data_IF_066604418622
#
_entry.id   IF_066604418622
#
_cell.length_a   1.000
_cell.length_b   1.000
_cell.length_c   1.000
_cell.angle_alpha   90.00
_cell.angle_beta   90.00
_cell.angle_gamma   90.00
#
_symmetry.space_group_name_H-M   'P 1'
#
loop_
_entity.id
_entity.type
_entity.pdbx_description
1 polymer ?
#
# COMPACT_ATOMS: atom_id res chain seq x y z
N UNK A 1 -1.10 26.48 -22.62
CA UNK A 1 -0.60 25.34 -22.07
C UNK A 1 -1.81 24.44 -22.55
N UNK A 2 -1.68 23.57 -23.44
CA UNK A 2 -2.75 22.50 -23.54
C UNK A 2 -2.87 21.45 -22.62
N UNK A 3 -4.00 20.95 -22.60
CA UNK A 3 -4.53 19.79 -21.48
C UNK A 3 -3.46 18.60 -21.57
N UNK A 4 -2.53 18.50 -20.65
CA UNK A 4 -2.19 16.89 -20.61
C UNK A 4 -3.10 16.20 -20.54
N UNK A 5 -3.84 15.94 -21.72
CA UNK A 5 -4.53 14.34 -21.48
C UNK A 5 -3.81 13.34 -20.95
N UNK A 6 -3.71 13.67 -19.22
CA UNK A 6 -3.05 11.57 -19.23
C UNK A 6 -3.91 10.51 -19.75
N UNK A 7 -2.83 10.22 -20.83
CA UNK A 7 -3.51 9.01 -21.90
C UNK A 7 -3.27 7.78 -20.92
N UNK A 8 -4.28 7.51 -20.01
CA UNK A 8 -4.48 6.34 -18.76
C UNK A 8 -5.38 5.73 -19.50
N UNK A 9 -4.78 5.34 -20.73
CA UNK A 9 -5.70 4.23 -21.55
C UNK A 9 -5.59 3.21 -20.15
N UNK A 10 -7.26 2.90 -19.73
CA UNK A 10 -7.10 1.84 -18.89
C UNK A 10 -7.77 0.69 -19.63
N UNK A 11 -6.12 -0.02 -19.84
CA UNK A 11 -6.48 -1.44 -20.27
C UNK A 11 -7.09 -2.17 -19.78
N UNK A 12 -8.43 -2.24 -20.05
CA UNK A 12 -9.23 -3.33 -19.29
C UNK A 12 -8.41 -4.48 -19.10
N UNK A 13 -7.51 -4.89 -17.80
CA UNK A 13 -7.25 -6.38 -17.12
C UNK A 13 -8.55 -6.68 -16.98
N UNK A 14 -8.56 -7.56 -17.94
CA UNK A 14 -9.70 -8.68 -18.14
C UNK A 14 -9.23 -9.65 -17.26
N UNK A 15 -9.07 -9.78 -16.36
CA UNK A 15 -8.47 -10.97 -15.12
C UNK A 15 -9.50 -11.82 -15.00
N UNK A 16 -9.95 -12.62 -15.64
CA UNK A 16 -11.07 -13.40 -15.58
C UNK A 16 -11.06 -14.08 -14.20
N UNK A 17 -12.57 -13.58 -13.89
CA UNK A 17 -12.51 -14.02 -12.24
C UNK A 17 -12.84 -15.83 -12.45
N UNK A 18 -11.68 -16.04 -11.86
CA UNK A 18 -11.79 -17.61 -11.40
C UNK A 18 -12.68 -17.64 -10.06
N UNK A 19 -13.85 -18.09 -10.35
CA UNK A 19 -14.93 -17.87 -8.68
C UNK A 19 -14.46 -19.16 -7.78
N UNK A 20 -13.63 -19.99 -7.88
CA UNK A 20 -13.44 -20.97 -6.61
C UNK A 20 -13.26 -20.39 -5.34
N UNK A 21 -13.80 -19.92 -4.63
CA UNK A 21 -13.58 -19.18 -3.21
C UNK A 21 -12.68 -20.94 -2.33
N UNK A 22 -11.77 -21.28 -2.76
CA UNK A 22 -11.40 -22.39 -1.87
C UNK A 22 -10.02 -21.24 -0.99
N UNK A 23 -9.64 -22.19 0.08
CA UNK A 23 -9.21 -21.53 1.14
C UNK A 23 -7.69 -22.04 0.86
N UNK A 24 -6.82 -21.44 1.18
CA UNK A 24 -5.05 -21.69 1.08
C UNK A 24 -4.69 -23.18 1.01
N UNK A 25 -5.40 -23.95 2.33
CA UNK A 25 -4.91 -25.36 2.19
C UNK A 25 -5.33 -26.27 1.11
N UNK A 26 -6.78 -25.79 0.60
CA UNK A 26 -7.46 -26.44 -0.44
C UNK A 26 -6.66 -26.19 -1.93
N UNK A 27 -5.79 -24.95 -1.98
CA UNK A 27 -5.52 -24.68 -3.56
C UNK A 27 -4.04 -25.16 -2.74
N UNK A 28 -3.38 -25.59 -1.95
CA UNK A 28 -1.85 -26.38 -1.77
C UNK A 28 -1.88 -27.44 -2.19
N UNK A 29 -3.02 -28.31 -1.98
CA UNK A 29 -3.24 -29.68 -2.48
C UNK A 29 -3.53 -29.98 -3.58
N UNK A 30 -4.00 -28.94 -4.14
CA UNK A 30 -4.52 -29.03 -6.10
C UNK A 30 -2.94 -28.70 -6.48
N UNK A 31 -1.76 -27.98 -5.60
CA UNK A 31 -0.57 -27.90 -5.98
C UNK A 31 0.39 -28.96 -5.68
N UNK A 32 -0.10 -30.00 -5.34
CA UNK A 32 1.07 -31.60 -5.02
C UNK A 32 1.84 -30.97 -3.76
N UNK A 33 0.51 -30.59 -2.68
CA UNK A 33 1.15 -30.54 -1.64
C UNK A 33 0.73 -31.68 -0.56
N UNK A 34 0.95 -32.88 -0.50
CA UNK A 34 0.69 -33.83 0.25
C UNK A 34 0.24 -33.45 2.00
N UNK A 35 1.09 -33.20 2.39
CA UNK A 35 1.04 -33.00 3.84
C UNK A 35 0.56 -31.39 4.00
N UNK A 36 0.08 -30.69 3.98
CA UNK A 36 -1.29 -29.09 4.11
C UNK A 36 -0.88 -29.39 5.78
N UNK A 37 0.16 -28.14 6.51
CA UNK A 37 -0.45 -28.04 7.49
C UNK A 37 -1.21 -27.05 7.98
N UNK A 38 -1.84 -26.87 8.88
CA UNK A 38 -2.75 -26.04 9.70
C UNK A 38 -2.00 -24.29 9.03
N UNK A 39 -2.82 -23.34 8.38
CA UNK A 39 -1.82 -22.55 7.87
C UNK A 39 -3.14 -21.02 8.76
N UNK A 40 -2.04 -20.42 9.58
CA UNK A 40 -2.43 -19.23 10.75
C UNK A 40 -1.92 -18.18 9.96
N UNK A 41 -2.29 -16.89 9.36
CA UNK A 41 -1.84 -15.92 8.63
C UNK A 41 -2.37 -14.64 9.30
N UNK A 42 -1.14 -14.17 10.06
CA UNK A 42 -1.99 -12.16 10.54
C UNK A 42 -0.76 -11.32 9.65
N UNK A 43 -2.01 -10.46 9.91
CA UNK A 43 -2.08 -9.46 8.93
C UNK A 43 -1.15 -8.33 10.04
N UNK A 44 0.00 -7.96 9.82
CA UNK A 44 0.50 -6.59 10.44
C UNK A 44 -0.08 -5.73 9.54
N UNK A 45 -1.38 -4.51 9.36
CA UNK A 45 -0.84 -3.41 9.12
C UNK A 45 -0.25 -2.41 9.64
N UNK A 46 0.52 -1.26 9.48
CA UNK A 46 1.42 -0.28 9.16
C UNK A 46 1.16 0.85 8.77
N UNK A 47 2.33 2.01 8.95
CA UNK A 47 2.28 3.10 7.84
C UNK A 47 3.46 3.36 7.15
N UNK A 48 4.42 2.25 7.18
CA UNK A 48 5.35 1.78 6.10
C UNK A 48 6.49 3.20 6.86
N UNK A 49 6.14 4.30 7.91
CA UNK A 49 7.04 5.43 7.93
C UNK A 49 8.26 5.72 8.62
N UNK A 50 8.37 4.56 9.54
CA UNK A 50 9.31 4.79 10.83
C UNK A 50 9.86 3.64 11.54
N UNK A 51 11.46 3.96 11.99
CA UNK A 51 11.85 2.14 12.36
C UNK A 51 11.00 1.80 13.29
N UNK A 52 10.19 2.48 14.21
CA UNK A 52 8.89 1.72 15.17
C UNK A 52 8.21 0.55 14.24
N UNK A 53 8.02 1.18 13.12
CA UNK A 53 7.07 -0.01 12.36
C UNK A 53 7.91 -1.18 12.16
N UNK A 54 9.12 -0.93 11.87
CA UNK A 54 9.95 -1.99 11.43
C UNK A 54 10.25 -3.20 12.40
N UNK A 55 10.36 -2.51 13.36
CA UNK A 55 10.11 -3.01 14.68
C UNK A 55 9.42 -4.25 15.23
N UNK A 56 8.12 -3.53 15.26
CA UNK A 56 7.23 -4.43 15.32
C UNK A 56 6.97 -5.48 14.66
N UNK A 57 7.28 -5.57 13.09
CA UNK A 57 7.53 -6.58 12.55
C UNK A 57 8.11 -7.14 12.79
N UNK A 58 9.58 -6.93 13.18
CA UNK A 58 10.55 -7.96 13.97
C UNK A 58 10.06 -9.00 15.66
N UNK A 59 9.45 -7.87 15.95
CA UNK A 59 8.89 -8.51 16.92
C UNK A 59 7.48 -9.42 17.12
N UNK A 60 6.52 -9.44 16.22
CA UNK A 60 5.92 -10.42 15.66
C UNK A 60 6.76 -11.90 14.64
N UNK A 61 7.53 -11.38 13.72
CA UNK A 61 8.53 -11.92 13.36
C UNK A 61 8.72 -13.45 14.26
N UNK A 62 9.00 -13.08 15.25
CA UNK A 62 9.41 -13.81 16.40
C UNK A 62 8.66 -15.72 16.15
N UNK A 63 7.30 -14.85 16.23
CA UNK A 63 6.19 -16.17 16.44
C UNK A 63 5.83 -16.59 15.12
N UNK A 64 6.08 -15.97 14.03
CA UNK A 64 5.69 -16.63 12.95
C UNK A 64 6.82 -17.85 12.32
N UNK A 65 6.75 -18.57 11.32
CA UNK A 65 7.43 -19.10 10.63
C UNK A 65 7.78 -18.72 9.17
N UNK A 66 7.03 -18.06 8.22
CA UNK A 66 6.92 -17.08 7.39
C UNK A 66 6.83 -15.65 7.23
N UNK A 67 7.62 -14.60 6.82
CA UNK A 67 7.32 -13.63 6.53
C UNK A 67 6.88 -13.28 4.95
N UNK A 68 5.96 -13.06 4.86
CA UNK A 68 5.67 -12.31 3.57
C UNK A 68 5.40 -10.90 3.50
N UNK A 69 6.26 -10.14 2.80
CA UNK A 69 6.98 -8.53 3.51
C UNK A 69 6.04 -8.07 2.01
N UNK A 70 5.63 -6.97 2.42
CA UNK A 70 5.35 -5.81 1.02
C UNK A 70 6.28 -5.11 0.57
N UNK A 71 6.58 -5.73 -1.09
CA UNK A 71 7.59 -4.81 -1.59
C UNK A 71 7.27 -5.31 -3.16
N UNK A 72 6.46 -3.80 -3.62
CA UNK A 72 5.61 -3.86 -4.67
C UNK A 72 7.14 -3.61 -6.24
N UNK A 73 7.17 -3.90 -6.89
CA UNK A 73 9.13 -3.74 -7.74
C UNK A 73 10.23 -4.86 -7.60
N UNK A 74 9.81 -6.10 -6.57
CA UNK A 74 10.83 -6.58 -5.76
C UNK A 74 11.37 -7.33 -7.19
N UNK A 75 12.25 -7.94 -7.10
CA UNK A 75 13.21 -9.49 -8.05
C UNK A 75 13.63 -10.01 -7.26
N UNK A 76 14.37 -10.81 -7.70
CA UNK A 76 15.21 -12.09 -7.32
C UNK A 76 16.43 -11.77 -6.80
N UNK A 77 17.09 -10.73 -6.42
CA UNK A 77 18.06 -10.09 -5.97
C UNK A 77 17.62 -9.39 -4.55
N UNK A 78 16.36 -8.97 -4.51
CA UNK A 78 15.81 -8.20 -3.36
C UNK A 78 15.35 -9.55 -2.54
N UNK A 79 14.88 -10.40 -3.17
CA UNK A 79 14.74 -11.42 -2.09
C UNK A 79 15.64 -12.49 -1.49
N UNK A 80 16.64 -12.50 -2.43
CA UNK A 80 17.88 -13.08 -2.03
C UNK A 80 18.94 -12.52 -0.68
N UNK A 81 18.52 -11.12 -0.87
CA UNK A 81 18.96 -10.33 0.31
C UNK A 81 18.41 -10.54 1.56
N UNK A 82 17.26 -10.42 1.85
CA UNK A 82 16.55 -10.76 2.47
C UNK A 82 16.49 -12.57 3.19
N UNK A 83 16.16 -13.24 2.50
CA UNK A 83 16.67 -14.57 2.41
C UNK A 83 18.42 -14.67 3.24
N UNK A 84 19.19 -14.15 3.05
CA UNK A 84 20.92 -13.88 3.53
C UNK A 84 20.80 -13.65 4.84
N UNK A 85 20.03 -12.50 4.59
CA UNK A 85 20.11 -11.68 6.20
C UNK A 85 19.38 -12.54 7.04
N UNK A 86 18.15 -13.05 6.79
CA UNK A 86 17.28 -14.11 7.39
C UNK A 86 18.26 -15.33 8.31
N UNK A 87 18.79 -15.73 7.16
CA UNK A 87 19.93 -16.37 7.96
C UNK A 87 21.44 -16.21 8.22
N UNK A 88 21.41 -15.18 7.82
CA UNK A 88 22.35 -14.26 8.83
C UNK A 88 24.10 -14.29 8.24
N UNK A 89 24.18 -14.55 6.72
CA UNK A 89 25.07 -14.69 5.65
C UNK A 89 25.57 -13.11 5.10
N UNK A 90 24.25 -12.26 5.45
CA UNK A 90 24.41 -10.75 5.10
C UNK A 90 23.76 -10.24 6.30
N UNK A 91 24.68 -9.48 6.96
CA UNK A 91 24.28 -8.37 8.09
C UNK A 91 23.33 -6.78 7.59
N UNK A 92 22.31 -6.72 8.39
CA UNK A 92 21.59 -5.24 7.96
C UNK A 92 21.92 -4.50 7.33
N UNK A 93 23.28 -4.09 7.73
CA UNK A 93 24.10 -2.81 7.49
C UNK A 93 24.77 -3.18 6.09
N UNK A 94 25.17 -4.40 5.74
CA UNK A 94 25.57 -4.66 4.30
C UNK A 94 24.53 -4.51 3.22
N UNK A 95 23.33 -5.48 3.86
CA UNK A 95 22.37 -5.20 2.96
C UNK A 95 21.46 -4.42 2.89
N UNK A 96 21.39 -3.05 3.67
CA UNK A 96 21.06 -1.65 3.38
C UNK A 96 22.26 -1.06 2.50
N UNK A 97 23.82 -1.46 2.55
CA UNK A 97 24.16 -0.70 1.19
C UNK A 97 24.12 -0.93 0.11
N UNK A 98 23.92 -2.84 -0.10
CA UNK A 98 23.36 -3.24 -1.41
C UNK A 98 22.26 -2.60 -2.06
N UNK A 99 21.29 -2.34 -1.53
CA UNK A 99 20.23 -1.08 -1.08
C UNK A 99 20.38 -0.23 -2.04
N UNK A 100 21.64 0.83 -1.03
CA UNK A 100 21.65 1.94 -2.24
C UNK A 100 22.72 2.03 -3.34
N UNK A 101 23.35 0.64 -3.49
CA UNK A 101 23.87 0.67 -4.77
C UNK A 101 23.26 0.09 -6.17
N UNK A 102 22.11 -0.61 -5.29
CA UNK A 102 20.97 -0.71 -6.73
C UNK A 102 20.39 0.59 -7.28
N UNK A 103 20.43 1.57 -6.86
CA UNK A 103 19.84 3.01 -7.51
C UNK A 103 18.66 3.44 -7.84
N UNK A 104 17.75 2.42 -7.10
CA UNK A 104 16.72 2.54 -7.10
C UNK A 104 16.16 3.53 -5.88
N UNK A 105 15.14 4.06 -6.04
CA UNK A 105 14.67 5.52 -4.58
C UNK A 105 14.48 4.39 -3.29
N UNK A 106 14.98 4.91 -2.43
CA UNK A 106 15.12 4.35 -1.17
C UNK A 106 14.11 4.29 -0.21
N UNK A 107 12.98 4.12 -0.66
CA UNK A 107 11.82 5.05 0.30
C UNK A 107 11.47 3.97 1.62
N UNK A 108 11.41 4.92 2.71
CA UNK A 108 11.21 4.00 4.01
C UNK A 108 12.38 3.37 4.23
N UNK A 109 13.36 4.04 4.33
CA UNK A 109 14.93 3.80 4.71
C UNK A 109 14.83 2.99 6.10
N UNK A 110 14.24 3.45 7.17
CA UNK A 110 14.45 3.67 8.21
C UNK A 110 13.66 2.52 9.03
N UNK A 111 12.28 2.16 8.30
CA UNK A 111 11.41 0.99 8.19
C UNK A 111 12.43 -0.45 7.72
N UNK A 112 12.81 -0.25 6.61
CA UNK A 112 13.89 -1.37 6.01
C UNK A 112 14.89 -1.96 6.92
N UNK A 113 15.58 -0.58 7.31
CA UNK A 113 16.89 -0.99 8.37
C UNK A 113 16.62 -1.92 9.71
N UNK A 114 15.26 -1.46 10.29
CA UNK A 114 14.91 -2.02 11.61
C UNK A 114 13.66 -3.32 11.43
N UNK A 115 13.48 -3.16 10.05
CA UNK A 115 13.06 -4.92 9.66
C UNK A 115 14.20 -5.95 9.37
N UNK A 116 15.38 -5.51 8.83
CA UNK A 116 16.39 -6.05 8.53
C UNK A 116 16.95 -6.32 9.94
N UNK A 117 16.93 -5.34 10.78
CA UNK A 117 17.81 -5.98 11.95
C UNK A 117 16.56 -7.08 13.14
N UNK A 118 15.71 -7.26 12.75
CA UNK A 118 14.54 -7.81 12.96
C UNK A 118 14.33 -9.08 12.35
N UNK A 119 14.93 -9.36 10.90
CA UNK A 119 14.92 -10.60 9.84
C UNK A 119 16.46 -11.29 10.74
N UNK A 120 17.25 -10.28 10.83
CA UNK A 120 18.87 -11.30 10.94
C UNK A 120 18.92 -12.60 11.82
N UNK A 121 19.38 -13.53 11.23
CA UNK A 121 19.28 -15.03 11.81
C UNK A 121 18.44 -15.17 12.83
N UNK A 122 17.05 -15.01 11.75
CA UNK A 122 15.63 -15.36 12.56
C UNK A 122 15.30 -16.73 12.28
N UNK A 123 16.14 -17.19 10.66
CA UNK A 123 15.84 -18.35 10.20
C UNK A 123 14.83 -18.86 9.52
N UNK A 124 14.00 -17.20 9.72
CA UNK A 124 12.44 -17.35 8.83
C UNK A 124 12.60 -17.14 7.78
N UNK A 125 11.70 -18.07 6.95
CA UNK A 125 11.67 -17.78 5.31
C UNK A 125 10.70 -16.60 5.19
N UNK A 126 11.21 -15.75 3.69
CA UNK A 126 10.76 -14.98 3.20
C UNK A 126 10.36 -14.92 1.57
N UNK A 127 9.40 -14.65 1.83
CA UNK A 127 8.57 -14.64 0.25
C UNK A 127 8.17 -13.36 -0.09
N UNK A 128 8.03 -12.96 -1.17
CA UNK A 128 7.74 -11.40 -2.31
C UNK A 128 6.94 -11.92 -3.06
N UNK A 129 5.18 -11.81 -2.61
CA UNK A 129 4.37 -12.24 -3.43
C UNK A 129 3.75 -10.66 -4.20
N UNK A 130 4.17 -10.03 -3.81
CA UNK A 130 3.82 -8.68 -4.63
C UNK A 130 3.81 -8.61 -5.92
N UNK A 131 3.61 -7.20 -6.81
CA UNK A 131 3.78 -7.65 -8.40
C UNK A 131 5.67 -7.19 -8.30
N UNK A 132 5.91 -7.97 -9.53
CA UNK A 132 7.27 -7.67 -9.30
C UNK A 132 7.33 -6.32 -10.69
N UNK A 133 8.86 -6.23 -10.38
CA UNK A 133 9.36 -4.98 -11.53
C UNK A 133 9.02 -4.59 -13.16
N UNK A 134 8.70 -5.71 -13.17
CA UNK A 134 8.52 -6.01 -14.76
C UNK A 134 6.61 -6.21 -14.86
N UNK A 135 5.88 -6.51 -13.98
CA UNK A 135 4.28 -6.15 -13.84
C UNK A 135 4.12 -5.12 -14.25
N UNK A 136 3.05 -5.14 -15.52
CA UNK A 136 2.25 -3.66 -16.13
C UNK A 136 1.64 -2.99 -14.63
N UNK A 137 1.00 -3.79 -13.93
CA UNK A 137 0.50 -2.87 -12.51
C UNK A 137 1.81 -2.17 -11.86
N UNK A 138 2.78 -2.92 -11.71
CA UNK A 138 4.10 -1.78 -11.13
C UNK A 138 4.26 -0.51 -12.08
N UNK A 139 4.39 -0.90 -13.41
CA UNK A 139 4.62 0.05 -14.04
C UNK A 139 3.92 1.29 -14.00
N UNK A 140 2.76 0.78 -14.34
CA UNK A 140 1.73 1.98 -14.25
C UNK A 140 1.65 2.81 -12.74
N UNK A 141 1.51 2.54 -11.63
CA UNK A 141 1.95 2.35 -10.73
C UNK A 141 2.92 3.88 -10.45
N UNK A 142 4.30 2.94 -10.83
CA UNK A 142 5.89 3.39 -10.81
C UNK A 142 5.32 5.14 -11.65
N UNK A 143 4.73 5.04 -12.58
CA UNK A 143 4.25 6.11 -14.39
C UNK A 143 3.56 6.92 -13.48
N UNK A 144 2.89 6.61 -12.51
CA UNK A 144 1.33 7.58 -11.53
C UNK A 144 3.05 8.59 -11.21
N UNK A 145 3.33 7.77 -10.04
CA UNK A 145 4.51 8.04 -8.89
C UNK A 145 5.48 9.27 -9.77
N UNK A 146 6.31 8.68 -10.68
CA UNK A 146 7.21 9.27 -11.41
C UNK A 146 7.04 10.48 -11.99
N UNK A 147 5.58 10.62 -12.53
CA UNK A 147 5.21 12.08 -12.69
C UNK A 147 5.07 12.41 -11.40
N UNK A 148 6.21 13.40 -10.73
CA UNK A 148 6.11 14.40 -9.72
C UNK A 148 5.45 15.42 -9.38
N UNK A 149 4.02 15.57 -10.24
CA UNK A 149 2.95 16.40 -10.21
C UNK A 149 1.50 15.20 -10.28
N UNK A 150 0.97 14.31 -10.09
CA UNK A 150 0.04 13.42 -10.47
C UNK A 150 -1.06 14.14 -9.48
N UNK A 151 -0.26 14.67 -8.23
CA UNK A 151 -1.32 15.01 -6.91
C UNK A 151 -1.09 16.48 -7.15
N UNK A 152 0.65 16.77 -6.78
CA UNK A 152 1.06 18.08 -6.60
C UNK A 152 0.09 19.27 -7.74
N UNK A 153 -0.14 18.94 -8.94
CA UNK A 153 -0.56 19.38 -10.09
C UNK A 153 -2.13 19.49 -9.97
N UNK A 154 -2.86 18.86 -9.07
CA UNK A 154 -4.04 18.64 -9.52
C UNK A 154 -4.73 20.20 -8.58
N UNK A 155 -3.98 20.66 -7.45
CA UNK A 155 -4.45 22.04 -6.93
C UNK A 155 -4.02 23.21 -8.00
N UNK A 156 -4.51 23.77 -8.82
CA UNK A 156 -4.30 24.87 -9.66
C UNK A 156 -4.66 26.11 -9.36
N UNK A 157 -4.56 27.28 -9.61
CA UNK A 157 -4.94 28.57 -9.56
C UNK A 157 -5.75 28.91 -11.07
N UNK A 158 -5.18 28.21 -11.72
CA UNK A 158 -5.79 28.78 -13.36
C UNK A 158 -6.93 27.23 -13.67
N UNK A 159 -7.61 26.39 -12.91
CA UNK A 159 -8.35 25.32 -12.81
C UNK A 159 -9.66 26.09 -12.16
N UNK A 160 -10.83 25.52 -12.62
CA UNK A 160 -12.07 25.90 -11.48
C UNK A 160 -12.32 24.69 -10.98
N UNK A 161 -13.09 24.80 -9.85
CA UNK A 161 -13.22 24.04 -9.06
C UNK A 161 -13.72 22.66 -9.65
N UNK A 162 -14.83 22.96 -10.31
CA UNK A 162 -15.19 21.02 -10.81
C UNK A 162 -14.54 20.81 -11.27
N UNK A 163 -13.49 21.12 -12.45
CA UNK A 163 -12.41 20.28 -12.97
C UNK A 163 -11.78 19.90 -12.26
N UNK A 164 -11.10 20.62 -11.01
CA UNK A 164 -9.91 19.98 -10.19
C UNK A 164 -10.71 18.92 -9.35
N UNK A 165 -12.04 19.12 -9.06
CA UNK A 165 -12.71 17.86 -8.29
C UNK A 165 -12.67 16.42 -9.55
N UNK A 166 -13.02 16.64 -10.93
CA UNK A 166 -12.50 15.88 -12.01
C UNK A 166 -11.57 15.36 -12.06
N UNK A 167 -10.40 16.11 -11.77
CA UNK A 167 -9.34 15.32 -11.82
C UNK A 167 -8.67 14.34 -10.89
N UNK A 168 -9.10 15.12 -9.50
CA UNK A 168 -8.64 14.24 -8.46
C UNK A 168 -9.27 12.82 -8.52
N UNK A 169 -10.89 12.62 -8.93
CA UNK A 169 -11.71 11.50 -8.99
C UNK A 169 -10.83 10.57 -10.01
N UNK A 170 -10.65 11.27 -10.87
CA UNK A 170 -9.45 10.60 -12.00
C UNK A 170 -9.07 9.53 -11.33
N UNK A 171 -7.96 10.26 -10.91
CA UNK A 171 -6.40 9.93 -10.52
C UNK A 171 -6.84 8.93 -8.93
N UNK A 172 -7.28 9.11 -8.49
CA UNK A 172 -8.04 8.19 -7.15
C UNK A 172 -8.29 7.20 -7.17
N UNK A 173 -9.80 7.07 -8.52
CA UNK A 173 -10.08 5.99 -9.15
C UNK A 173 -8.84 5.24 -9.69
N UNK A 174 -8.06 5.88 -10.99
CA UNK A 174 -7.07 4.87 -11.02
C UNK A 174 -6.18 4.38 -9.97
N UNK A 175 -5.71 5.23 -8.83
CA UNK A 175 -4.53 4.79 -7.97
C UNK A 175 -5.63 3.11 -6.93
N UNK A 176 -6.50 3.59 -7.09
CA UNK A 176 -7.83 2.50 -6.29
C UNK A 176 -7.56 1.68 -6.97
N UNK A 177 -8.28 1.62 -8.31
CA UNK A 177 -8.05 0.70 -9.63
C UNK A 177 -6.64 -0.52 -9.78
N UNK A 178 -5.69 0.47 -9.41
CA UNK A 178 -4.15 -0.51 -9.71
C UNK A 178 -3.61 -0.92 -8.54
N UNK A 179 -4.74 -0.45 -7.04
CA UNK A 179 -3.95 -1.08 -6.18
C UNK A 179 -4.97 -2.37 -5.92
N UNK A 180 -6.23 -2.37 -6.23
CA UNK A 180 -6.80 -3.41 -6.53
C UNK A 180 -6.17 -4.52 -7.75
N UNK A 181 -5.58 -4.38 -8.46
CA UNK A 181 -5.21 -4.97 -9.37
C UNK A 181 -4.09 -5.90 -9.04
N UNK A 182 -3.30 -4.93 -8.34
CA UNK A 182 -2.15 -5.18 -7.11
C UNK A 182 -2.51 -6.35 -6.34
N UNK A 183 -3.28 -6.79 -5.46
CA UNK A 183 -3.83 -7.51 -4.56
C UNK A 183 -4.21 -8.20 -5.22
N UNK A 184 -5.51 -8.64 -6.10
CA UNK A 184 -5.71 -9.39 -7.10
C UNK A 184 -4.55 -10.50 -7.66
N UNK A 185 -3.65 -10.12 -7.86
CA UNK A 185 -2.03 -10.49 -8.23
C UNK A 185 -1.31 -11.27 -7.15
N UNK A 186 -1.59 -10.51 -5.92
CA UNK A 186 -1.33 -11.52 -4.37
C UNK A 186 -2.04 -12.53 -4.46
N UNK A 187 -3.30 -12.09 -4.43
CA UNK A 187 -3.80 -13.08 -4.02
C UNK A 187 -3.66 -14.80 -5.28
N UNK A 188 -4.01 -13.76 -6.29
CA UNK A 188 -3.43 -14.86 -7.16
C UNK A 188 -2.07 -16.19 -7.04
N UNK A 189 -1.34 -15.55 -6.84
CA UNK A 189 -0.03 -16.24 -6.73
C UNK A 189 0.59 -16.44 -5.61
N UNK A 190 -0.28 -16.28 -4.14
CA UNK A 190 0.25 -16.26 -3.28
C UNK A 190 0.73 -18.67 -2.59
N UNK A 191 -0.99 -18.65 -3.26
CA UNK A 191 -0.72 -20.57 -3.50
C UNK A 191 0.21 -20.77 -4.10
N UNK A 192 0.54 -20.33 -5.03
CA UNK A 192 1.37 -21.10 -5.90
C UNK A 192 2.91 -20.64 -5.14
N UNK A 193 3.25 -19.44 -4.89
CA UNK A 193 4.81 -19.24 -3.82
C UNK A 193 4.64 -19.87 -3.02
N UNK A 194 3.73 -19.78 -2.15
CA UNK A 194 3.71 -20.59 -0.67
C UNK A 194 4.01 -22.06 -1.08
N UNK A 195 3.00 -23.12 -1.98
CA UNK A 195 3.17 -24.14 -2.50
C UNK A 195 5.07 -24.54 -2.85
N UNK A 196 5.99 -23.89 -4.00
CA UNK A 196 6.68 -23.78 -4.23
C UNK A 196 8.26 -24.04 -2.53
N UNK A 197 7.96 -22.36 -1.83
CA UNK A 197 8.54 -22.50 -0.56
C UNK A 197 8.01 -23.68 0.64
N UNK A 198 7.05 -24.81 0.41
CA UNK A 198 6.96 -25.69 1.37
C UNK A 198 7.50 -26.81 0.38
N UNK A 199 7.94 -26.82 -0.95
CA UNK A 199 8.38 -28.12 -1.39
C UNK A 199 10.08 -27.83 -1.20
N UNK A 200 10.27 -26.50 -1.05
CA UNK A 200 12.11 -26.18 -0.68
C UNK A 200 12.07 -26.39 0.61
N UNK A 201 11.57 -26.49 1.49
CA UNK A 201 11.57 -26.56 2.66
C UNK A 201 10.38 -27.69 3.81
N UNK A 202 10.83 -29.09 3.49
CA UNK A 202 9.98 -29.70 3.80
C UNK A 202 9.64 -29.85 5.13
N UNK A 203 10.34 -29.33 6.30
CA UNK A 203 10.08 -29.05 7.25
C UNK A 203 8.96 -28.52 7.99
N UNK A 204 8.51 -27.29 6.88
CA UNK A 204 7.59 -26.57 7.14
C UNK A 204 6.08 -27.10 6.74
N UNK A 205 6.39 -28.28 5.75
CA UNK A 205 5.40 -29.19 5.87
C UNK A 205 4.65 -30.06 7.19
N UNK A 206 5.52 -30.45 7.85
CA UNK A 206 5.10 -31.57 8.87
C UNK A 206 4.94 -30.84 10.10
N UNK A 207 4.77 -29.21 10.34
CA UNK A 207 4.53 -28.52 11.37
C UNK A 207 2.74 -28.93 11.60
N UNK A 208 2.69 -28.62 12.68
CA UNK A 208 1.31 -28.82 12.94
C UNK A 208 0.54 -27.50 12.57
N UNK A 209 0.72 -26.30 12.90
CA UNK A 209 0.75 -25.35 12.78
C UNK A 209 1.65 -24.28 11.97
N UNK A 210 1.18 -23.92 10.99
CA UNK A 210 2.41 -23.31 9.88
C UNK A 210 1.91 -21.44 9.86
N UNK A 211 2.90 -20.49 10.63
CA UNK A 211 2.43 -19.17 11.22
C UNK A 211 2.50 -18.38 9.81
N UNK A 212 2.03 -17.66 9.49
CA UNK A 212 2.75 -16.37 8.06
C UNK A 212 2.45 -15.22 9.00
N UNK A 213 3.59 -14.40 9.00
CA UNK A 213 3.34 -12.97 8.92
C UNK A 213 3.23 -12.41 7.62
N UNK A 214 1.98 -11.43 7.13
CA UNK A 214 2.18 -10.51 6.07
C UNK A 214 1.89 -9.01 6.83
N UNK A 215 3.26 -8.69 6.50
CA UNK A 215 3.54 -7.12 7.25
C UNK A 215 3.13 -6.27 5.55
N UNK A 216 2.00 -5.55 5.99
CA UNK A 216 1.26 -4.47 4.88
C UNK A 216 1.16 -3.11 5.15
N UNK A 217 1.12 -2.16 4.20
CA UNK A 217 0.61 -0.99 4.46
C UNK A 217 -0.93 -0.72 4.99
N UNK A 218 -1.56 -0.34 5.78
CA UNK A 218 -2.67 -0.17 6.18
C UNK A 218 -3.93 -0.27 5.02
N UNK A 219 -3.45 0.65 3.62
CA UNK A 219 -4.43 0.30 2.15
C UNK A 219 -4.86 -0.75 2.63
N UNK A 220 -4.44 -2.06 2.26
CA UNK A 220 -4.10 -3.13 1.98
C UNK A 220 -5.16 -4.46 2.22
N UNK A 221 -6.35 -3.79 3.21
CA UNK A 221 -6.98 -5.05 4.47
C UNK A 221 -7.94 -5.36 3.44
N UNK A 222 -7.77 -5.16 2.01
CA UNK A 222 -8.63 -5.94 1.30
C UNK A 222 -7.95 -7.01 0.95
N UNK A 223 -6.68 -7.37 1.14
CA UNK A 223 -6.40 -8.63 1.35
C UNK A 223 -6.58 -9.65 2.17
N UNK A 224 -7.30 -9.08 3.61
CA UNK A 224 -7.23 -10.16 4.59
C UNK A 224 -8.84 -9.97 4.70
N UNK A 225 -9.42 -9.43 3.97
CA UNK A 225 -11.30 -9.32 3.83
C UNK A 225 -11.63 -10.47 2.90
N UNK A 226 -10.38 -10.92 1.42
CA UNK A 226 -11.02 -12.06 0.48
C UNK A 226 -10.18 -13.18 1.02
N UNK A 227 -9.00 -13.35 1.81
CA UNK A 227 -9.04 -14.63 2.29
C UNK A 227 -9.66 -15.12 3.39
N UNK A 228 -9.92 -14.27 4.37
CA UNK A 228 -11.20 -14.51 5.19
C UNK A 228 -12.20 -15.04 4.31
N UNK A 229 -13.06 -14.15 3.69
CA UNK A 229 -14.04 -14.57 2.93
C UNK A 229 -13.78 -15.99 2.24
N UNK A 230 -12.73 -16.89 1.69
CA UNK A 230 -12.54 -18.07 1.25
C UNK A 230 -12.34 -18.96 2.66
N UNK A 231 -12.37 -18.75 3.82
CA UNK A 231 -12.62 -19.64 4.72
C UNK A 231 -10.99 -19.51 5.66
N UNK A 232 -10.38 -19.10 5.32
CA UNK A 232 -8.79 -18.40 5.91
C UNK A 232 -9.08 -18.52 7.00
N UNK A 233 -8.27 -18.99 7.81
CA UNK A 233 -7.96 -18.90 8.86
C UNK A 233 -6.70 -17.71 8.86
N UNK A 234 -7.12 -16.15 9.25
CA UNK A 234 -6.77 -15.21 9.30
C UNK A 234 -7.05 -14.05 10.29
N UNK A 235 -6.00 -13.01 10.94
CA UNK A 235 -6.04 -12.44 11.84
C UNK A 235 -5.29 -11.10 11.16
N UNK A 236 -6.15 -10.39 11.76
CA UNK A 236 -5.56 -8.52 11.84
C UNK A 236 -5.29 -8.06 13.00
N UNK A 237 -3.84 -7.36 12.43
CA UNK A 237 -3.68 -6.16 13.76
C UNK A 237 -2.57 -4.58 13.16
N UNK A 238 -3.11 -4.14 13.86
CA UNK A 238 -2.69 -2.48 13.25
C UNK A 238 -1.27 -1.75 14.18
N UNK A 239 -0.37 -1.11 13.80
CA UNK A 239 0.74 -0.65 13.78
C UNK A 239 0.15 0.40 15.47
N UNK A 240 -1.48 0.66 15.21
CA UNK A 240 -1.32 1.94 16.41
C UNK A 240 -3.21 1.80 16.37
N UNK A 241 -3.81 1.99 17.21
CA UNK A 241 -5.34 2.06 17.39
C UNK A 241 -5.76 3.37 18.15
N UNK A 242 -6.62 4.29 17.31
CA UNK A 242 -7.32 3.97 16.65
C UNK A 242 -6.05 4.08 15.16
N UNK A 243 -6.25 3.40 13.73
CA UNK A 243 -5.50 3.50 12.60
C UNK A 243 -6.26 5.18 12.09
N UNK A 244 -5.61 6.06 11.84
CA UNK A 244 -5.87 7.18 11.75
C UNK A 244 -5.63 7.20 9.38
N UNK A 245 -6.02 7.28 8.78
CA UNK A 245 -5.70 6.91 7.27
C UNK A 245 -5.64 8.61 7.26
N UNK A 246 -4.74 9.20 6.24
CA UNK A 246 -5.01 10.60 5.72
C UNK A 246 -6.03 10.64 4.80
N UNK A 247 -6.52 12.24 4.74
CA UNK A 247 -8.04 12.51 4.37
C UNK A 247 -7.86 12.15 2.64
N UNK A 248 -6.51 11.75 2.09
CA UNK A 248 -6.57 10.72 0.44
C UNK A 248 -6.94 9.91 0.92
N UNK A 249 -5.47 9.00 1.48
CA UNK A 249 -5.91 7.82 1.62
C UNK A 249 -7.34 7.44 2.25
N UNK A 250 -7.83 7.96 2.75
CA UNK A 250 -9.29 7.47 3.13
C UNK A 250 -10.03 7.37 2.39
N UNK A 251 -10.24 8.47 1.45
CA UNK A 251 -11.16 8.33 -0.16
C UNK A 251 -10.98 7.61 -1.13
N UNK A 252 -9.29 7.00 -1.45
CA UNK A 252 -9.34 6.09 -1.96
C UNK A 252 -9.49 5.05 -1.59
N UNK A 253 -8.85 4.33 -0.21
CA UNK A 253 -9.75 3.48 0.17
C UNK A 253 -11.38 3.09 0.05
N UNK A 254 -12.03 4.06 0.21
CA UNK A 254 -13.54 3.98 -0.26
C UNK A 254 -13.88 4.02 -1.47
N UNK A 255 -13.15 4.49 -2.49
CA UNK A 255 -13.21 4.17 -3.99
C UNK A 255 -13.09 2.81 -4.06
N UNK A 256 -11.80 2.03 -3.69
CA UNK A 256 -11.43 0.77 -4.03
C UNK A 256 -12.30 -0.30 -3.08
N UNK A 257 -12.94 -0.11 -2.21
CA UNK A 257 -14.26 -1.35 -1.59
C UNK A 257 -15.66 -0.82 -2.07
N UNK A 258 -16.02 0.61 -2.57
CA UNK A 258 -17.57 0.75 -2.39
C UNK A 258 -17.74 1.25 -4.02
N UNK A 259 -16.46 1.34 -4.74
CA UNK A 259 -16.32 2.31 -5.81
C UNK A 259 -16.21 3.81 -6.24
N UNK A 260 -16.30 4.42 -6.83
CA UNK A 260 -16.23 5.99 -7.33
C UNK A 260 -17.48 6.68 -7.07
N UNK A 261 -18.49 5.98 -7.37
CA UNK A 261 -20.11 6.46 -7.61
C UNK A 261 -20.34 6.95 -6.30
N UNK A 262 -20.25 5.79 -5.52
CA UNK A 262 -20.29 6.13 -3.96
C UNK A 262 -19.55 7.02 -3.06
N UNK A 263 -18.25 7.20 -3.76
CA UNK A 263 -17.12 7.83 -2.78
C UNK A 263 -17.03 9.25 -3.21
N UNK A 264 -17.98 9.88 -4.37
CA UNK A 264 -17.54 11.29 -4.63
C UNK A 264 -17.83 12.06 -4.10
N UNK A 265 -18.86 12.40 -2.62
CA UNK A 265 -18.89 13.20 -1.62
C UNK A 265 -17.71 13.33 -0.88
N UNK A 266 -16.68 12.87 -1.27
CA UNK A 266 -15.17 12.76 -0.46
C UNK A 266 -14.31 13.75 -1.20
N UNK A 267 -14.67 13.60 -2.83
CA UNK A 267 -13.37 14.67 -3.16
C UNK A 267 -13.33 15.97 -3.15
N UNK A 268 -14.23 16.84 -2.52
CA UNK A 268 -14.07 18.04 -1.90
C UNK A 268 -13.13 17.83 -0.21
N UNK A 269 -13.27 17.18 -0.22
CA UNK A 269 -12.18 17.00 1.20
C UNK A 269 -10.75 16.58 0.53
N UNK A 270 -10.58 15.99 -0.05
CA UNK A 270 -8.73 15.69 -0.84
C UNK A 270 -8.77 16.84 -1.80
N UNK A 271 -9.68 17.96 -1.77
CA UNK A 271 -8.87 18.94 -2.45
C UNK A 271 -8.54 20.00 -1.80
N UNK A 272 -9.10 20.50 -0.73
CA UNK A 272 -8.50 20.50 0.61
C UNK A 272 -7.57 20.07 1.32
N UNK A 273 -7.84 19.10 1.07
CA UNK A 273 -6.54 18.38 1.78
C UNK A 273 -4.99 18.91 0.86
N UNK A 274 -5.05 18.40 -0.03
CA UNK A 274 -3.81 19.08 -1.16
C UNK A 274 -4.08 20.59 -1.12
N UNK A 275 -5.00 20.87 -1.23
CA UNK A 275 -4.55 22.68 -1.26
C UNK A 275 -4.11 23.51 0.42
N UNK A 276 -4.27 22.43 1.41
CA UNK A 276 -3.71 22.92 2.56
C UNK A 276 -2.22 22.37 2.31
N UNK A 277 -1.81 21.63 2.25
CA UNK A 277 -0.84 20.80 2.32
C UNK A 277 0.07 21.77 1.20
N UNK A 278 -0.45 21.91 0.15
CA UNK A 278 0.18 23.45 -0.99
C UNK A 278 0.99 24.74 -0.23
N UNK A 279 -0.47 25.13 -0.11
CA UNK A 279 -0.03 26.58 0.60
C UNK A 279 0.15 26.57 2.13
N UNK A 280 -0.20 25.31 2.86
CA UNK A 280 0.73 25.49 4.46
C UNK A 280 1.26 24.30 4.57
N UNK A 281 2.29 24.25 4.19
CA UNK A 281 3.32 22.64 3.94
C UNK A 281 3.63 22.20 5.87
N UNK A 282 3.42 23.49 6.38
CA UNK A 282 4.05 22.97 7.90
C UNK A 282 2.45 23.01 8.83
N UNK A 283 1.57 22.96 8.07
CA UNK A 283 0.11 22.51 8.96
C UNK A 283 -0.21 21.34 9.28
N UNK A 284 0.08 20.61 10.28
CA UNK A 284 -0.77 19.50 10.62
C UNK A 284 -1.96 19.21 10.12
N UNK A 285 -1.95 18.79 8.85
CA UNK A 285 -3.68 18.56 8.43
C UNK A 285 -3.85 16.88 8.48
N UNK A 286 -5.18 17.14 9.45
CA UNK A 286 -5.75 15.82 10.33
C UNK A 286 -7.51 15.87 9.40
N UNK A 287 -7.61 14.01 9.39
CA UNK A 287 -9.26 14.37 8.89
C UNK A 287 -10.32 14.52 10.01
N UNK A 288 -9.88 15.07 10.82
CA UNK A 288 -10.75 15.90 12.08
C UNK A 288 -10.97 17.73 11.08
N UNK A 289 -9.66 17.94 11.29
CA UNK A 289 -9.58 19.82 10.27
C UNK A 289 -9.95 19.77 9.42
N UNK A 290 -10.33 18.42 8.43
CA UNK A 290 -10.80 18.20 6.99
C UNK A 290 -11.96 18.46 7.42
N UNK A 291 -12.62 17.56 8.25
CA UNK A 291 -14.32 16.56 8.19
C UNK A 291 -14.77 18.05 9.15
N UNK A 292 -14.47 19.52 9.75
CA UNK A 292 -15.88 20.35 9.77
C UNK A 292 -16.06 20.86 8.70
N UNK A 293 -15.29 21.14 7.58
CA UNK A 293 -15.72 22.29 5.99
C UNK A 293 -16.65 21.74 5.68
N UNK A 294 -17.81 22.10 5.28
CA UNK A 294 -18.81 21.94 4.44
C UNK A 294 -18.21 21.70 2.90
N UNK A 295 -18.81 21.32 1.65
CA UNK A 295 -18.73 21.21 0.38
C UNK A 295 -18.48 22.70 -0.04
N UNK A 296 -19.61 23.75 0.81
CA UNK A 296 -19.79 24.99 -0.19
C UNK A 296 -18.61 26.12 0.71
N UNK A 297 -18.10 25.65 2.46
CA UNK A 297 -17.00 26.29 2.55
C UNK A 297 -15.68 26.02 1.67
N UNK A 298 -15.30 24.52 1.45
CA UNK A 298 -14.22 24.13 0.46
C UNK A 298 -14.14 24.84 -0.73
N UNK A 299 -15.76 24.95 -1.37
CA UNK A 299 -15.79 25.49 -2.72
C UNK A 299 -14.84 26.87 -2.85
N UNK A 300 -15.84 28.10 -1.32
CA UNK A 300 -15.20 29.16 -1.26
C UNK A 300 -13.81 29.06 -0.90
N UNK A 301 -13.23 28.30 -0.21
CA UNK A 301 -11.54 28.38 -0.11
C UNK A 301 -11.06 28.19 -1.28
N UNK A 302 -11.74 27.24 -1.96
CA UNK A 302 -10.71 27.01 -3.13
C UNK A 302 -11.00 28.53 -4.11
N UNK A 303 -11.86 29.03 -4.12
CA UNK A 303 -12.66 30.31 -5.20
C UNK A 303 -11.27 31.47 -4.74
N UNK A 304 -11.06 31.19 -3.46
CA UNK A 304 -10.13 32.39 -2.81
C UNK A 304 -8.59 32.60 -2.90
N UNK A 305 -8.32 30.74 -2.85
CA UNK A 305 -6.86 30.61 -3.71
C UNK A 305 -6.72 30.72 -4.51
N UNK A 306 -8.17 30.84 -6.09
CA UNK A 306 -7.70 31.32 -6.89
C UNK A 306 -6.79 32.81 -7.15
N UNK A 307 -7.50 33.39 -6.38
CA UNK A 307 -7.45 35.26 -6.47
C UNK A 307 -6.63 35.34 -5.85
N UNK A 308 -6.33 35.35 -4.24
CA UNK A 308 -5.23 35.62 -3.07
C UNK A 308 -4.13 35.38 -4.35
N UNK A 309 -3.16 36.12 -2.92
CA UNK A 309 -2.14 35.68 -3.19
C UNK A 309 -1.66 34.07 -1.58
N UNK A 310 -0.45 34.10 -1.54
CA UNK A 310 -0.25 32.69 -0.73
C UNK A 310 -0.28 33.33 0.72
N UNK A 311 0.33 34.93 1.09
CA UNK A 311 0.14 35.39 2.28
C UNK A 311 -1.62 35.58 2.78
N UNK A 312 -2.60 36.29 1.95
CA UNK A 312 -3.31 36.16 1.89
C UNK A 312 -4.64 35.52 1.93
N UNK A 313 -4.28 34.00 1.33
CA UNK A 313 -4.89 32.69 1.37
C UNK A 313 -4.86 32.43 2.59
N UNK A 314 -3.31 32.07 3.19
CA UNK A 314 -2.96 31.99 4.57
C UNK A 314 -3.94 32.88 5.72
N UNK A 315 -3.68 33.91 5.53
CA UNK A 315 -4.40 35.14 6.42
C UNK A 315 -6.01 34.55 6.69
N UNK A 316 -6.52 34.41 5.27
CA UNK A 316 -8.07 34.08 5.31
C UNK A 316 -8.68 33.00 6.07
N UNK A 317 -7.50 31.70 5.76
CA UNK A 317 -8.28 30.48 6.03
C UNK A 317 -7.51 30.53 7.48
N UNK A 318 -6.84 31.04 8.36
CA UNK A 318 -6.46 31.18 9.90
C UNK A 318 -7.62 32.05 9.94
N UNK A 319 -8.23 33.16 9.81
CA UNK A 319 -9.25 33.58 10.23
C UNK A 319 -10.63 33.07 10.46
N UNK A 320 -10.75 31.65 9.79
CA UNK A 320 -12.02 31.06 9.97
C UNK A 320 -11.73 29.48 10.55
N UNK A 321 -10.64 29.45 11.35
CA UNK A 321 -10.51 28.02 12.25
C UNK A 321 -10.92 28.65 12.98
#
# INVERSE_FOLDING_TARGET
MEGQNFGLKSNNLDLEKSSAQNDLGSLLREKGIENVPKIETNFFFHKHATAENGQAVGERLKNADILIQENAGWDSARLDIFNEVSNGTLTPEQAMDMEKQNGKPFLWKDFYASLLEGLYKSEKKVMLVDVPNDNVVFKNLMGLYASNGAYNNLINKSLPYEETLRRIGNVSKFESDMQKAREDYILEKLPEALAETLKQNPDLQKKENLKILFSMGGFHTRLYHEMKKSGNDVSREFSSMPYNFDPRMATERNIHFKGMEESKYLLPKIALYLLLKKELPNLKITHDVISVFSDEEIKSLYEKYQTASSEEFKEYFESIL
#
